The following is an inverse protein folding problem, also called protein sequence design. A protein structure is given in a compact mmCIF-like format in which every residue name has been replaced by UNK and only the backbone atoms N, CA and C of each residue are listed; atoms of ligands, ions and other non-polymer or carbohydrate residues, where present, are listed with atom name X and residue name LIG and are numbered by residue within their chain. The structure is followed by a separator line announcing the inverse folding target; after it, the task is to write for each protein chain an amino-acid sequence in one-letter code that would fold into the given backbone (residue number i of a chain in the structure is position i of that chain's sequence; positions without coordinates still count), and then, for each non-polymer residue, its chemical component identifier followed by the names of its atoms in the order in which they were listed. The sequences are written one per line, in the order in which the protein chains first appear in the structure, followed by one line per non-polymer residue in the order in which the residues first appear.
data_IF_077363664861
#
_entry.id   IF_077363664861
#
_cell.length_a   1.000
_cell.length_b   1.000
_cell.length_c   1.000
_cell.angle_alpha   90.00
_cell.angle_beta   90.00
_cell.angle_gamma   90.00
#
_symmetry.space_group_name_H-M   'P 1'
#
loop_
_entity.id
_entity.type
_entity.pdbx_description
1 polymer ?
#
# COMPACT_ATOMS: atom_id res chain seq x y z
N UNK A 1 -5.35 5.93 9.33
CA UNK A 1 -4.68 6.69 8.36
C UNK A 1 -5.25 6.66 7.14
N UNK A 2 -5.19 8.60 6.66
CA UNK A 2 -5.81 8.76 5.58
C UNK A 2 -5.05 8.22 4.12
N UNK A 3 -5.42 7.97 3.51
CA UNK A 3 -4.40 7.56 2.30
C UNK A 3 -3.27 8.38 1.83
N UNK A 4 -3.35 9.54 2.03
CA UNK A 4 -1.88 10.05 1.69
C UNK A 4 -1.37 9.65 2.70
N UNK A 5 -0.94 9.56 3.90
CA UNK A 5 -0.57 9.00 4.83
C UNK A 5 0.33 7.57 4.69
N UNK A 6 -0.54 7.05 4.07
CA UNK A 6 -0.27 5.16 3.69
C UNK A 6 0.47 5.52 2.54
N UNK A 7 -0.41 6.44 1.57
CA UNK A 7 1.29 6.75 0.77
C UNK A 7 2.30 7.12 0.63
N UNK A 8 2.46 8.36 1.18
CA UNK A 8 3.94 8.31 2.44
C UNK A 8 4.97 7.25 2.51
N UNK A 9 4.20 6.75 3.71
CA UNK A 9 4.94 5.32 4.01
C UNK A 9 5.02 4.52 3.43
N UNK A 10 4.05 4.15 1.93
CA UNK A 10 4.41 3.10 0.93
C UNK A 10 6.05 4.09 0.50
N UNK A 11 6.30 4.98 0.07
CA UNK A 11 6.87 5.69 -0.86
C UNK A 11 8.70 5.59 0.25
N UNK A 12 8.28 5.41 1.31
CA UNK A 12 9.53 5.51 2.38
C UNK A 12 10.24 4.28 2.64
N UNK A 13 9.28 3.05 2.13
CA UNK A 13 9.85 1.78 1.96
C UNK A 13 9.82 1.33 0.69
N UNK A 14 9.71 2.37 -0.10
CA UNK A 14 9.83 1.82 -2.02
C UNK A 14 9.08 0.80 -2.23
N UNK A 15 7.35 0.93 -1.52
CA UNK A 15 6.79 0.30 -2.38
C UNK A 15 5.85 0.73 -3.14
N UNK A 16 5.69 0.38 -4.56
CA UNK A 16 4.54 0.79 -5.73
C UNK A 16 3.39 0.52 -4.95
N UNK A 17 2.79 1.95 -5.46
CA UNK A 17 1.02 1.72 -4.85
C UNK A 17 0.34 2.21 -6.41
N UNK A 18 -0.98 2.22 -6.03
CA UNK A 18 -2.17 2.67 -7.15
C UNK A 18 -3.62 3.16 -6.28
N UNK A 19 -3.67 4.61 -6.54
CA UNK A 19 -4.88 5.07 -5.97
C UNK A 19 -5.90 5.18 -7.33
N UNK A 20 -7.19 4.60 -6.56
CA UNK A 20 -8.58 4.27 -7.46
C UNK A 20 -9.38 4.31 -6.82
N UNK A 21 -10.39 5.32 -7.35
CA UNK A 21 -11.74 5.56 -6.59
C UNK A 21 -11.87 5.72 -5.05
N UNK A 22 -10.57 6.39 -4.74
CA UNK A 22 -10.54 6.99 -3.50
C UNK A 22 -10.00 5.71 -2.58
N UNK A 23 -9.58 4.26 -2.99
CA UNK A 23 -8.94 3.45 -2.32
C UNK A 23 -7.46 3.52 -2.97
N UNK A 24 -6.84 3.00 -2.18
CA UNK A 24 -4.84 2.53 -2.12
C UNK A 24 -5.06 1.02 -2.28
N UNK A 25 -3.40 1.08 -3.44
CA UNK A 25 -3.44 -0.66 -3.44
C UNK A 25 -2.27 -0.79 -3.42
N UNK A 26 -1.55 -1.52 -2.74
CA UNK A 26 0.02 -1.68 -2.95
C UNK A 26 0.17 -3.01 -3.69
N UNK A 27 1.30 -2.64 -4.22
CA UNK A 27 2.03 -4.01 -5.03
C UNK A 27 2.32 -5.36 -3.97
N UNK A 28 1.84 -5.90 -3.99
CA UNK A 28 2.74 -7.42 -3.32
C UNK A 28 3.58 -7.70 -3.90
N UNK A 29 3.82 -7.63 -4.96
CA UNK A 29 5.54 -8.15 -5.48
C UNK A 29 6.87 -7.13 -5.08
N UNK A 30 5.77 -5.42 -4.74
CA UNK A 30 6.98 -4.81 -4.22
C UNK A 30 7.72 -3.69 -5.54
N UNK A 31 7.54 -4.59 -6.68
CA UNK A 31 8.29 -4.04 -8.04
C UNK A 31 7.80 -3.41 -8.78
N UNK A 32 6.40 -3.26 -8.50
CA UNK A 32 4.92 -2.96 -9.78
C UNK A 32 4.77 -3.71 -11.00
N UNK A 33 5.14 -4.82 -10.32
CA UNK A 33 4.94 -6.35 -11.28
C UNK A 33 3.83 -7.21 -11.36
N UNK A 34 2.86 -6.91 -10.05
CA UNK A 34 1.63 -7.37 -9.79
C UNK A 34 0.59 -6.88 -10.53
N UNK A 35 -0.19 -8.00 -11.41
CA UNK A 35 -1.45 -7.45 -11.70
C UNK A 35 -2.51 -6.58 -10.89
N UNK A 36 -3.40 -6.00 -11.47
CA UNK A 36 -4.33 -5.29 -10.70
C UNK A 36 -4.64 -6.44 -9.88
N UNK A 37 -5.66 -7.55 -10.14
CA UNK A 37 -6.34 -8.15 -9.08
C UNK A 37 -4.93 -9.23 -8.15
N UNK A 38 -4.27 -8.43 -8.18
CA UNK A 38 -3.12 -9.15 -6.80
C UNK A 38 -2.45 -8.15 -6.15
N UNK A 39 -3.22 -6.78 -6.23
CA UNK A 39 -2.66 -5.61 -5.22
C UNK A 39 -3.47 -5.91 -3.99
N UNK A 40 -3.26 -5.41 -2.82
CA UNK A 40 -3.63 -5.83 -2.01
C UNK A 40 -4.28 -4.22 -1.13
N UNK A 41 -5.37 -3.93 -0.98
CA UNK A 41 -6.22 -3.09 -0.74
C UNK A 41 -5.84 -2.30 0.98
N UNK A 42 -4.90 -1.50 0.81
CA UNK A 42 -4.34 -0.90 2.27
C UNK A 42 -5.35 0.19 2.71
N UNK A 43 -6.28 0.33 2.05
CA UNK A 43 -7.65 1.27 2.31
C UNK A 43 -8.40 1.50 3.83
N UNK A 44 -7.84 2.77 4.72
CA UNK A 44 -8.65 2.08 6.15
C UNK A 44 -7.43 1.35 6.96
N UNK A 45 -6.12 1.10 6.95
CA UNK A 45 -5.17 0.59 7.34
C UNK A 45 -4.80 1.30 8.41
N UNK A 46 -4.14 1.03 9.56
CA UNK A 46 -3.83 1.83 10.96
C UNK A 46 -2.12 1.58 10.81
N UNK A 47 -1.72 2.14 11.54
CA UNK A 47 -0.29 2.12 11.37
C UNK A 47 0.22 0.99 11.63
N UNK A 48 -0.35 0.37 12.97
CA UNK A 48 0.42 -1.05 13.27
C UNK A 48 0.01 -1.94 12.00
N UNK A 49 -1.15 -1.69 11.59
CA UNK A 49 -1.47 -2.76 10.48
C UNK A 49 -0.83 -2.76 9.69
N UNK A 50 -0.21 -1.51 8.78
CA UNK A 50 0.60 -1.59 7.43
C UNK A 50 1.88 -1.72 8.14
N UNK A 51 2.51 -1.61 9.20
CA UNK A 51 3.65 -1.41 9.49
C UNK A 51 3.77 -3.23 9.45
N UNK A 52 3.03 -4.27 9.85
CA UNK A 52 3.02 -5.33 9.70
C UNK A 52 2.92 -6.10 8.43
N UNK A 53 1.79 -5.30 7.63
CA UNK A 53 1.96 -5.78 6.30
C UNK A 53 3.85 -5.48 5.51
N UNK A 54 4.02 -4.40 5.78
CA UNK A 54 5.40 -4.15 5.25
C UNK A 54 6.45 -5.29 6.05
N UNK A 55 6.20 -5.92 6.92
CA UNK A 55 7.19 -7.21 7.31
C UNK A 55 8.09 -7.15 8.88
N UNK A 56 7.29 -5.77 8.87
CA UNK A 56 8.44 -5.46 10.51
C UNK A 56 7.36 -5.58 11.90
#
# INVERSE_FOLDING_TARGET
MSIERIAEVLTLHSVPYRIIDGHIYADTMRDGSAPLEEVEDLTGYRYHQLIAWLGY
#
